data_IF_696751731937
#
_entry.id   IF_696751731937
#
_cell.length_a   1.000
_cell.length_b   1.000
_cell.length_c   1.000
_cell.angle_alpha   90.00
_cell.angle_beta   90.00
_cell.angle_gamma   90.00
#
_symmetry.space_group_name_H-M   'P 1'
#
loop_
_entity.id
_entity.type
_entity.pdbx_description
1 polymer ?
#
# COMPACT_ATOMS: atom_id res chain seq x y z
N UNK A 1 -19.56 -99.45 14.69
CA UNK A 1 -18.97 -98.67 13.99
C UNK A 1 -19.08 -96.99 14.14
N UNK A 2 -17.77 -96.57 14.84
CA UNK A 2 -16.33 -97.10 14.09
C UNK A 2 -16.44 -95.63 13.46
N UNK A 3 -16.02 -94.47 14.40
CA UNK A 3 -15.26 -93.65 14.33
C UNK A 3 -14.45 -93.01 13.24
N UNK A 4 -14.24 -92.73 11.76
CA UNK A 4 -13.18 -92.37 10.71
C UNK A 4 -12.28 -91.05 11.26
N UNK A 5 -10.97 -91.30 11.73
CA UNK A 5 -9.99 -90.28 11.72
C UNK A 5 -9.89 -89.87 10.44
N UNK A 6 -9.55 -88.42 10.43
CA UNK A 6 -9.52 -87.54 9.25
C UNK A 6 -7.60 -87.74 9.75
N UNK A 7 -7.11 -87.41 7.83
CA UNK A 7 -5.97 -87.51 7.83
C UNK A 7 -5.21 -86.43 7.39
N UNK A 8 -4.40 -86.16 7.56
CA UNK A 8 -3.56 -84.74 7.70
C UNK A 8 -2.77 -84.86 6.32
N UNK A 9 -2.64 -83.85 5.22
CA UNK A 9 -2.18 -83.85 3.89
C UNK A 9 -0.26 -83.28 4.41
N UNK A 10 0.44 -83.85 3.50
CA UNK A 10 1.60 -83.75 4.13
C UNK A 10 2.47 -82.55 3.60
N UNK A 11 3.16 -82.07 4.35
CA UNK A 11 4.24 -80.70 4.21
C UNK A 11 5.27 -80.84 2.72
N UNK A 12 4.77 -79.53 2.18
CA UNK A 12 6.04 -79.73 0.79
C UNK A 12 7.62 -79.18 1.43
N UNK A 13 8.33 -80.01 0.76
CA UNK A 13 9.87 -79.92 1.12
C UNK A 13 10.68 -79.06 0.78
N UNK A 14 11.08 -77.70 1.47
CA UNK A 14 11.91 -76.46 1.54
C UNK A 14 13.40 -77.30 0.57
N UNK A 15 13.25 -76.10 -0.48
CA UNK A 15 14.22 -76.29 -1.48
C UNK A 15 15.32 -74.96 -1.32
N UNK A 16 16.79 -75.70 -0.61
CA UNK A 16 17.25 -74.89 -0.50
C UNK A 16 18.00 -73.98 -1.97
N UNK A 17 17.68 -72.61 -1.50
CA UNK A 17 18.38 -71.99 -2.90
C UNK A 17 19.87 -71.95 -2.84
N UNK A 18 20.41 -72.22 -3.83
CA UNK A 18 22.01 -71.90 -3.85
C UNK A 18 22.07 -70.48 -4.38
N UNK A 19 23.36 -70.05 -3.46
CA UNK A 19 23.63 -68.55 -3.59
C UNK A 19 24.09 -68.68 -4.97
N UNK A 20 23.71 -67.66 -6.67
CA UNK A 20 24.73 -67.25 -7.63
C UNK A 20 25.37 -66.36 -7.13
N UNK A 21 27.10 -67.17 -7.71
CA UNK A 21 27.96 -65.94 -7.38
C UNK A 21 27.91 -65.16 -8.36
N UNK A 22 27.44 -63.69 -8.03
CA UNK A 22 26.82 -62.22 -8.93
C UNK A 22 27.71 -61.34 -8.19
N UNK A 23 29.20 -61.94 -7.91
CA UNK A 23 30.02 -61.01 -7.57
C UNK A 23 30.74 -60.15 -8.31
N UNK A 24 31.10 -60.66 -9.74
CA UNK A 24 31.62 -60.32 -11.14
C UNK A 24 30.59 -59.04 -11.38
N UNK A 25 29.53 -58.53 -11.05
CA UNK A 25 28.59 -57.79 -12.05
C UNK A 25 28.80 -56.64 -11.47
N UNK A 26 28.43 -56.94 -10.03
CA UNK A 26 28.75 -55.26 -9.41
C UNK A 26 30.01 -54.81 -9.30
N UNK A 27 30.76 -54.93 -9.41
CA UNK A 27 32.30 -54.34 -9.78
C UNK A 27 32.25 -53.70 -10.86
N UNK A 28 31.98 -54.37 -12.30
CA UNK A 28 31.52 -53.83 -13.37
C UNK A 28 30.75 -52.11 -12.85
N UNK A 29 29.72 -52.30 -12.40
CA UNK A 29 29.01 -51.10 -12.52
C UNK A 29 29.23 -50.15 -11.52
N UNK A 30 30.37 -50.42 -10.36
CA UNK A 30 30.82 -49.96 -9.85
C UNK A 30 32.36 -48.94 -10.23
N UNK A 31 32.67 -49.43 -11.13
CA UNK A 31 34.03 -49.33 -11.69
C UNK A 31 33.53 -47.54 -12.77
N UNK A 32 32.19 -48.02 -13.61
CA UNK A 32 31.70 -47.52 -14.52
C UNK A 32 31.34 -46.37 -13.74
N UNK A 33 30.67 -46.28 -12.40
CA UNK A 33 30.05 -45.34 -11.73
C UNK A 33 31.67 -44.33 -11.18
N UNK A 34 32.41 -44.42 -10.67
CA UNK A 34 33.47 -44.00 -10.47
C UNK A 34 34.22 -43.35 -11.23
N UNK A 35 34.62 -43.73 -13.13
CA UNK A 35 35.22 -43.22 -13.79
C UNK A 35 34.50 -42.21 -14.66
N UNK A 36 32.90 -42.15 -14.13
CA UNK A 36 32.21 -41.56 -14.55
C UNK A 36 32.43 -39.73 -13.76
N UNK A 37 32.01 -40.26 -12.28
CA UNK A 37 32.25 -39.29 -11.18
C UNK A 37 33.34 -38.57 -11.22
N UNK A 38 34.91 -39.32 -11.71
CA UNK A 38 36.12 -38.31 -11.65
C UNK A 38 36.25 -37.90 -13.00
N UNK A 39 35.59 -38.37 -13.99
CA UNK A 39 35.61 -37.45 -15.15
C UNK A 39 34.36 -35.83 -15.23
N UNK A 40 33.57 -36.15 -14.07
CA UNK A 40 32.55 -34.71 -14.29
C UNK A 40 33.35 -34.06 -13.11
N UNK A 41 34.15 -34.66 -12.31
CA UNK A 41 34.83 -33.92 -10.95
C UNK A 41 36.10 -33.17 -12.21
N UNK A 42 36.67 -33.48 -12.69
CA UNK A 42 38.14 -33.57 -13.48
C UNK A 42 37.18 -32.21 -14.40
N UNK A 43 35.86 -32.36 -15.05
CA UNK A 43 35.51 -31.44 -16.15
C UNK A 43 35.02 -29.80 -15.03
N UNK A 44 34.29 -30.44 -14.45
CA UNK A 44 34.02 -29.17 -13.03
C UNK A 44 34.54 -28.57 -13.03
N UNK A 45 36.21 -28.94 -12.32
CA UNK A 45 37.60 -28.23 -12.08
C UNK A 45 38.15 -27.67 -12.60
N UNK A 46 38.14 -28.34 -13.76
CA UNK A 46 39.11 -27.92 -15.30
C UNK A 46 38.02 -26.38 -15.42
N UNK A 47 36.41 -26.71 -15.64
CA UNK A 47 35.76 -25.19 -15.52
C UNK A 47 35.89 -24.42 -14.79
N UNK A 48 36.07 -24.90 -13.37
CA UNK A 48 36.08 -23.86 -12.14
C UNK A 48 37.51 -23.01 -11.78
N UNK A 49 38.77 -23.79 -12.62
CA UNK A 49 40.10 -23.24 -12.67
C UNK A 49 40.70 -22.50 -13.87
N UNK A 50 39.88 -22.57 -15.14
CA UNK A 50 39.81 -22.05 -16.29
C UNK A 50 39.00 -20.87 -16.13
N UNK A 51 38.10 -20.42 -15.17
CA UNK A 51 37.40 -19.25 -14.99
C UNK A 51 38.12 -18.10 -13.98
N UNK A 52 39.12 -19.08 -13.26
CA UNK A 52 39.65 -18.20 -11.71
C UNK A 52 41.22 -17.64 -12.08
N UNK A 53 41.30 -17.85 -13.88
CA UNK A 53 42.53 -16.88 -14.04
C UNK A 53 42.22 -15.25 -14.79
N UNK A 54 41.29 -14.57 -14.21
CA UNK A 54 41.33 -13.41 -14.76
C UNK A 54 41.77 -12.22 -13.64
N UNK A 55 42.88 -11.86 -13.55
CA UNK A 55 43.17 -10.80 -12.04
C UNK A 55 41.82 -9.59 -12.33
N UNK A 56 41.35 -9.00 -11.50
CA UNK A 56 40.20 -8.36 -11.35
C UNK A 56 41.42 -7.35 -11.40
N UNK A 57 41.43 -6.80 -12.46
CA UNK A 57 42.36 -5.12 -11.83
C UNK A 57 40.54 -4.50 -11.49
N UNK A 58 40.84 -3.33 -10.56
CA UNK A 58 39.96 -2.73 -10.07
C UNK A 58 38.82 -1.98 -11.29
N UNK A 59 37.67 -2.76 -11.03
CA UNK A 59 36.63 -2.04 -12.43
C UNK A 59 36.37 -0.93 -11.63
N UNK A 60 37.26 0.37 -12.51
CA UNK A 60 36.44 1.94 -12.61
C UNK A 60 35.25 1.45 -11.88
N UNK A 61 35.12 1.90 -10.87
CA UNK A 61 33.46 2.43 -10.46
C UNK A 61 32.68 3.02 -11.11
N UNK A 62 31.74 2.49 -11.87
CA UNK A 62 30.99 3.42 -12.73
C UNK A 62 30.10 3.73 -11.61
N UNK A 63 30.45 4.92 -11.04
CA UNK A 63 29.05 5.85 -10.10
C UNK A 63 28.76 6.27 -11.53
N UNK A 64 27.39 5.83 -10.94
CA UNK A 64 26.38 6.22 -11.54
C UNK A 64 25.73 7.11 -10.21
N UNK A 65 26.44 8.28 -10.81
CA UNK A 65 25.19 8.97 -10.58
C UNK A 65 23.98 9.55 -10.39
N UNK A 66 23.45 9.79 -9.85
CA UNK A 66 21.71 9.75 -10.37
C UNK A 66 22.27 10.74 -11.06
N UNK A 67 21.82 10.79 -12.71
CA UNK A 67 21.09 11.39 -13.39
C UNK A 67 20.27 12.95 -12.64
N UNK A 68 20.33 13.66 -12.01
CA UNK A 68 19.23 14.27 -11.16
C UNK A 68 18.11 14.18 -12.47
N UNK A 69 16.85 13.35 -11.32
CA UNK A 69 15.51 13.48 -12.17
C UNK A 69 15.50 14.52 -12.20
N UNK A 70 15.13 14.89 -13.54
CA UNK A 70 14.66 16.53 -13.69
C UNK A 70 13.48 16.86 -12.87
N UNK A 71 14.08 18.12 -11.74
CA UNK A 71 13.38 18.83 -10.87
C UNK A 71 11.44 19.22 -11.72
N UNK A 72 10.89 18.25 -11.42
CA UNK A 72 9.38 18.82 -12.33
C UNK A 72 8.96 20.43 -11.95
N UNK A 73 9.94 20.89 -11.09
CA UNK A 73 9.27 22.06 -10.36
C UNK A 73 10.24 22.92 -11.17
N UNK A 74 11.49 23.01 -11.74
CA UNK A 74 12.82 23.78 -12.23
C UNK A 74 12.51 25.35 -12.60
N UNK A 75 11.17 24.63 -13.90
CA UNK A 75 10.59 25.87 -14.06
C UNK A 75 9.59 27.01 -14.10
N UNK A 76 8.97 26.49 -12.46
CA UNK A 76 8.22 27.10 -11.78
C UNK A 76 8.53 28.34 -10.84
N UNK A 77 7.48 29.34 -11.31
CA UNK A 77 7.45 30.50 -10.47
C UNK A 77 7.52 30.42 -8.67
N UNK A 78 8.22 31.05 -8.57
CA UNK A 78 7.89 31.70 -6.80
C UNK A 78 7.22 32.45 -6.48
N UNK A 79 6.34 31.96 -5.53
CA UNK A 79 5.68 32.89 -4.64
C UNK A 79 6.22 33.36 -3.04
N UNK A 80 6.41 34.56 -2.83
CA UNK A 80 7.03 34.51 -1.40
C UNK A 80 6.09 35.92 -1.10
N UNK A 81 5.33 35.07 0.00
CA UNK A 81 4.40 36.13 1.32
C UNK A 81 5.20 36.91 1.82
N UNK A 82 5.93 38.04 1.90
CA UNK A 82 6.46 39.14 2.75
C UNK A 82 7.32 38.36 3.41
N UNK A 83 8.47 36.98 3.16
CA UNK A 83 8.97 36.51 4.52
C UNK A 83 8.21 35.62 5.24
N UNK A 84 7.16 34.90 4.97
CA UNK A 84 6.58 34.42 6.13
C UNK A 84 6.15 32.72 5.33
N UNK A 85 5.95 32.35 4.14
CA UNK A 85 6.26 31.24 3.80
C UNK A 85 6.43 31.62 2.26
N UNK A 86 7.09 30.96 1.30
CA UNK A 86 7.54 30.80 -0.16
C UNK A 86 6.79 29.23 -0.86
N UNK A 87 6.39 29.46 -1.48
CA UNK A 87 5.91 27.56 -2.65
C UNK A 87 6.28 28.34 -4.23
N UNK A 88 6.54 26.76 -4.83
CA UNK A 88 6.58 27.08 -6.14
C UNK A 88 4.97 26.72 -6.61
N UNK A 89 5.40 27.74 -8.03
CA UNK A 89 3.40 27.49 -8.63
C UNK A 89 4.08 26.88 -10.81
N UNK A 90 3.41 26.14 -11.19
CA UNK A 90 3.38 26.13 -12.64
C UNK A 90 3.53 27.76 -12.78
N UNK A 91 3.99 27.81 -14.35
CA UNK A 91 4.35 29.11 -14.98
C UNK A 91 2.62 29.49 -15.86
N UNK A 92 1.99 28.88 -15.96
CA UNK A 92 0.83 29.25 -16.66
C UNK A 92 -0.04 28.67 -15.65
N UNK A 93 0.15 28.88 -14.38
CA UNK A 93 -1.07 29.08 -13.13
C UNK A 93 -0.74 30.82 -12.71
N UNK A 94 -1.55 31.07 -12.35
CA UNK A 94 -1.14 32.76 -11.05
C UNK A 94 -1.99 31.94 -9.95
N UNK A 95 -1.59 33.60 -9.44
CA UNK A 95 -1.80 33.67 -7.65
C UNK A 95 -2.82 34.81 -7.63
N UNK A 96 -3.92 34.67 -6.68
CA UNK A 96 -4.79 35.99 -6.56
C UNK A 96 -4.77 36.18 -4.73
N UNK A 97 -4.75 37.39 -4.36
CA UNK A 97 -5.02 37.97 -3.30
C UNK A 97 -6.68 38.33 -2.96
N UNK A 98 -6.93 37.93 -2.07
CA UNK A 98 -8.88 37.95 -1.47
C UNK A 98 -8.38 39.07 -0.29
N UNK A 99 -8.47 40.15 -0.73
CA UNK A 99 -8.29 40.89 0.81
C UNK A 99 -9.99 41.47 1.67
N UNK A 100 -11.00 41.17 0.54
CA UNK A 100 -11.96 41.56 1.27
C UNK A 100 -12.66 40.21 2.02
N UNK A 101 -12.22 38.97 2.23
CA UNK A 101 -12.79 38.31 3.68
C UNK A 101 -12.17 38.42 4.84
N UNK A 102 -12.94 37.93 5.62
CA UNK A 102 -12.98 37.97 6.89
C UNK A 102 -11.07 37.17 7.86
N UNK A 103 -10.56 36.71 6.57
CA UNK A 103 -9.52 36.19 6.96
C UNK A 103 -8.60 36.53 5.34
N UNK A 104 -7.54 36.60 5.56
CA UNK A 104 -6.43 36.88 4.08
C UNK A 104 -6.43 35.56 3.23
N UNK A 105 -6.71 35.57 2.41
CA UNK A 105 -6.72 34.23 1.81
C UNK A 105 -6.19 34.56 0.33
N UNK A 106 -5.16 33.19 -0.27
CA UNK A 106 -4.53 33.44 -1.62
C UNK A 106 -5.53 32.61 -2.17
N UNK A 107 -5.59 32.80 -3.96
CA UNK A 107 -6.01 31.80 -4.77
C UNK A 107 -5.03 31.26 -5.33
N UNK A 108 -4.46 30.03 -5.59
CA UNK A 108 -3.35 29.71 -6.88
C UNK A 108 -4.27 28.97 -7.67
N UNK A 109 -4.21 28.99 -9.06
CA UNK A 109 -5.33 28.35 -9.98
C UNK A 109 -4.44 28.46 -11.51
N UNK A 110 -5.06 27.55 -12.15
CA UNK A 110 -4.57 28.11 -14.17
C UNK A 110 -5.06 29.21 -13.62
N UNK A 111 -4.43 30.01 -14.91
CA UNK A 111 -4.57 32.01 -15.57
C UNK A 111 -5.85 31.74 -16.08
N UNK A 112 -6.94 30.98 -17.05
CA UNK A 112 -8.00 30.83 -17.39
C UNK A 112 -8.66 30.78 -15.91
N UNK A 113 -8.99 30.34 -14.66
CA UNK A 113 -9.61 30.01 -13.74
C UNK A 113 -9.71 31.74 -12.78
N UNK A 114 -8.52 32.17 -12.73
CA UNK A 114 -8.08 33.33 -12.01
C UNK A 114 -8.56 35.01 -13.27
N UNK A 115 -8.71 34.20 -13.77
CA UNK A 115 -9.83 35.23 -15.31
C UNK A 115 -11.01 35.31 -14.90
N UNK A 116 -11.29 34.03 -15.34
CA UNK A 116 -13.13 33.82 -14.48
C UNK A 116 -13.44 34.61 -13.18
N UNK A 117 -12.45 33.95 -12.04
CA UNK A 117 -12.51 35.28 -10.95
C UNK A 117 -12.60 36.42 -10.65
N UNK A 118 -11.57 36.59 -11.49
CA UNK A 118 -11.59 38.66 -12.00
C UNK A 118 -13.02 38.71 -12.28
N UNK A 119 -13.58 38.43 -12.95
CA UNK A 119 -14.79 38.83 -14.35
C UNK A 119 -15.79 38.82 -13.37
N UNK A 120 -15.94 38.18 -12.26
CA UNK A 120 -17.45 38.17 -11.37
C UNK A 120 -16.61 38.94 -9.44
N UNK A 121 -15.53 39.61 -10.05
CA UNK A 121 -15.13 40.44 -8.43
C UNK A 121 -14.60 39.50 -7.17
N UNK A 122 -14.51 38.05 -7.61
CA UNK A 122 -14.07 37.38 -6.65
C UNK A 122 -15.51 37.35 -5.50
N UNK A 123 -16.53 37.24 -6.03
CA UNK A 123 -17.90 37.62 -5.60
C UNK A 123 -18.43 35.61 -5.56
N UNK A 124 -17.96 34.65 -6.22
CA UNK A 124 -18.62 33.34 -6.31
C UNK A 124 -17.69 32.58 -4.93
N UNK A 125 -18.61 32.65 -4.51
CA UNK A 125 -18.17 31.66 -2.78
C UNK A 125 -18.00 30.36 -3.22
N UNK A 126 -17.16 30.05 -3.19
CA UNK A 126 -16.29 28.49 -2.78
C UNK A 126 -16.11 28.33 -4.47
N UNK A 127 -15.96 27.11 -4.20
CA UNK A 127 -16.21 25.79 -5.25
C UNK A 127 -14.47 25.35 -6.30
N UNK A 128 -14.94 24.58 -7.13
CA UNK A 128 -13.55 24.15 -7.89
C UNK A 128 -12.78 25.49 -8.43
N UNK A 129 -13.55 26.65 -9.10
CA UNK A 129 -12.67 27.51 -9.27
C UNK A 129 -11.55 28.30 -8.51
N UNK A 130 -11.97 28.01 -7.23
CA UNK A 130 -10.59 28.10 -6.65
C UNK A 130 -10.02 27.10 -6.26
N UNK A 131 -9.65 26.41 -7.18
CA UNK A 131 -8.57 25.30 -7.33
C UNK A 131 -7.60 24.90 -5.92
N UNK A 132 -6.55 25.88 -5.43
CA UNK A 132 -5.99 25.54 -4.08
C UNK A 132 -6.39 27.35 -3.23
N UNK A 133 -6.40 27.00 -2.14
CA UNK A 133 -6.92 28.11 -1.08
C UNK A 133 -5.84 28.36 -0.60
N UNK A 134 -5.25 29.32 0.00
CA UNK A 134 -4.61 29.12 1.51
C UNK A 134 -4.72 30.73 2.07
N UNK A 135 -5.48 30.12 3.36
CA UNK A 135 -6.02 30.91 4.71
C UNK A 135 -5.11 30.98 5.27
N UNK A 136 -4.84 31.89 5.89
CA UNK A 136 -4.30 32.39 7.35
C UNK A 136 -4.89 32.67 8.13
N UNK A 137 -4.47 32.32 9.88
CA UNK A 137 -5.23 33.47 10.87
C UNK A 137 -4.43 34.89 10.86
N UNK A 138 -5.03 35.71 11.37
CA UNK A 138 -4.11 36.54 11.66
C UNK A 138 -4.23 37.04 13.16
N UNK A 139 -4.89 36.37 14.07
CA UNK A 139 -4.42 36.39 15.81
C UNK A 139 -3.75 35.41 16.46
N UNK A 140 -2.78 35.58 17.29
CA UNK A 140 -2.05 34.26 18.19
C UNK A 140 -3.28 34.14 19.22
N UNK A 141 -2.69 32.30 18.51
CA UNK A 141 -3.83 31.51 18.72
C UNK A 141 -3.56 30.23 18.32
N UNK A 142 -4.13 28.94 18.71
CA UNK A 142 -4.01 27.68 18.14
C UNK A 142 -5.77 27.76 17.23
N UNK A 143 -5.69 27.56 15.73
CA UNK A 143 -6.58 27.21 15.22
C UNK A 143 -7.98 27.53 15.26
N UNK A 144 -8.33 28.22 13.89
CA UNK A 144 -10.13 28.41 14.00
C UNK A 144 -10.66 27.16 13.01
N UNK A 145 -9.72 26.90 12.20
CA UNK A 145 -10.71 25.74 11.49
C UNK A 145 -10.59 24.05 11.95
N UNK A 146 -11.31 23.71 12.67
CA UNK A 146 -11.59 22.31 12.58
C UNK A 146 -12.66 21.96 11.45
N UNK A 147 -12.38 20.83 10.80
CA UNK A 147 -13.33 20.29 9.83
C UNK A 147 -13.70 19.45 10.26
N UNK A 148 -15.09 18.87 10.67
CA UNK A 148 -15.89 17.89 11.36
C UNK A 148 -17.06 17.59 10.27
N UNK A 149 -17.41 15.96 10.27
CA UNK A 149 -18.46 15.49 9.78
C UNK A 149 -19.96 16.22 10.26
N UNK A 150 -20.56 15.90 9.06
CA UNK A 150 -22.07 17.01 9.72
C UNK A 150 -22.87 15.98 8.54
N UNK A 151 -24.33 16.20 8.58
CA UNK A 151 -25.29 15.85 7.41
C UNK A 151 -24.91 15.80 6.20
N UNK A 152 -23.95 16.94 5.83
CA UNK A 152 -23.79 17.29 4.45
C UNK A 152 -22.20 17.16 3.89
N UNK A 153 -21.60 16.64 5.11
CA UNK A 153 -19.91 15.66 4.53
C UNK A 153 -19.40 14.79 5.98
N UNK A 154 -18.82 13.83 5.55
CA UNK A 154 -17.80 12.99 5.87
C UNK A 154 -16.28 13.86 6.08
N UNK A 155 -15.91 13.82 6.82
CA UNK A 155 -14.30 14.04 6.96
C UNK A 155 -13.48 12.86 7.85
N UNK A 156 -12.59 12.33 7.25
CA UNK A 156 -11.30 11.79 7.39
C UNK A 156 -9.75 12.80 8.34
N UNK A 157 -9.72 12.59 8.97
CA UNK A 157 -8.42 13.27 8.78
C UNK A 157 -6.93 12.19 9.51
N UNK A 158 -5.51 12.72 8.82
CA UNK A 158 -4.50 12.30 9.03
C UNK A 158 -3.20 13.51 9.90
N UNK A 159 -2.03 12.64 10.40
CA UNK A 159 -1.46 13.95 10.49
C UNK A 159 -0.33 13.78 9.35
N UNK A 160 0.51 14.74 9.38
CA UNK A 160 1.37 14.88 7.43
C UNK A 160 2.19 15.54 8.34
N UNK A 161 3.29 15.91 7.46
CA UNK A 161 4.80 16.55 7.50
C UNK A 161 4.73 17.60 6.41
N UNK A 162 4.16 19.36 6.30
CA UNK A 162 4.89 20.03 5.26
C UNK A 162 5.70 20.75 6.03
N UNK A 163 6.94 21.09 5.18
CA UNK A 163 7.89 21.81 5.10
C UNK A 163 8.56 21.77 6.65
N UNK A 164 8.83 20.14 6.96
CA UNK A 164 9.05 20.01 8.72
C UNK A 164 8.21 20.51 9.35
N UNK A 165 6.63 21.10 9.04
CA UNK A 165 5.80 20.79 10.62
C UNK A 165 4.75 20.07 10.51
N UNK A 166 4.71 19.85 11.85
CA UNK A 166 3.08 18.96 11.88
C UNK A 166 1.94 19.68 10.99
N UNK A 167 1.53 18.95 10.02
CA UNK A 167 -0.17 19.65 9.96
C UNK A 167 -0.68 18.40 10.37
N UNK A 168 -2.02 18.71 10.00
CA UNK A 168 -3.53 17.84 10.05
C UNK A 168 -4.11 17.65 8.59
N UNK A 169 -4.50 17.08 7.56
CA UNK A 169 -5.18 16.72 6.49
C UNK A 169 -5.79 16.40 7.36
N UNK A 170 -6.90 17.09 6.67
CA UNK A 170 -8.33 17.14 6.47
C UNK A 170 -8.97 16.68 5.26
N UNK A 171 -9.24 15.54 4.98
CA UNK A 171 -9.97 15.27 3.19
C UNK A 171 -11.78 15.01 3.83
N UNK A 172 -12.35 15.89 3.27
CA UNK A 172 -13.90 15.86 3.28
C UNK A 172 -14.53 15.75 2.14
N UNK A 173 -15.26 14.67 1.99
CA UNK A 173 -16.44 14.27 0.69
C UNK A 173 -17.43 14.38 1.15
N UNK A 174 -17.91 15.02 0.37
CA UNK A 174 -19.58 15.74 0.48
C UNK A 174 -20.75 14.68 0.30
N UNK A 175 -21.59 14.94 0.73
CA UNK A 175 -22.56 13.54 1.07
C UNK A 175 -24.48 14.13 0.78
N UNK A 176 -23.98 15.53 0.12
CA UNK A 176 -24.87 16.49 -0.28
C UNK A 176 -24.63 17.46 -1.46
N UNK A 177 -25.72 17.66 -2.23
CA UNK A 177 -25.77 18.91 -3.04
C UNK A 177 -25.38 20.21 -2.50
N UNK A 178 -24.90 20.98 -2.35
CA UNK A 178 -24.43 22.55 -1.92
C UNK A 178 -24.09 23.40 -3.05
N UNK A 179 -24.41 24.57 -2.84
CA UNK A 179 -24.01 26.01 -3.68
C UNK A 179 -22.47 25.51 -4.20
N UNK A 180 -22.01 25.44 -5.52
CA UNK A 180 -20.91 25.26 -5.42
C UNK A 180 -19.93 24.10 -5.40
N UNK A 181 -20.83 22.96 -4.79
CA UNK A 181 -20.24 21.35 -4.30
C UNK A 181 -21.51 20.31 -4.69
N UNK A 182 -20.50 19.93 -5.27
CA UNK A 182 -21.76 18.44 -5.92
C UNK A 182 -21.38 17.38 -4.88
N UNK A 183 -23.19 16.53 -4.98
CA UNK A 183 -22.58 14.90 -3.88
C UNK A 183 -21.51 14.18 -4.88
N UNK A 184 -20.42 13.93 -3.53
CA UNK A 184 -19.48 13.51 -3.77
C UNK A 184 -18.27 14.08 -4.45
N UNK A 185 -18.43 15.25 -4.25
CA UNK A 185 -16.80 15.95 -4.71
C UNK A 185 -15.88 15.82 -3.09
N UNK A 186 -14.71 15.83 -3.33
CA UNK A 186 -13.62 15.50 -2.23
C UNK A 186 -12.91 17.03 -1.99
N UNK A 187 -12.99 17.38 -0.75
CA UNK A 187 -11.99 18.78 -0.42
C UNK A 187 -11.16 18.40 0.15
N UNK A 188 -9.84 18.90 -0.04
CA UNK A 188 -8.53 18.42 0.79
C UNK A 188 -8.29 19.93 1.61
N UNK A 189 -8.17 19.73 3.31
CA UNK A 189 -7.42 21.11 3.71
C UNK A 189 -6.21 20.22 4.59
N UNK A 190 -4.71 20.85 4.34
CA UNK A 190 -4.06 20.76 5.23
C UNK A 190 -4.03 21.85 6.32
N UNK A 191 -4.04 21.47 7.11
CA UNK A 191 -3.85 23.01 8.31
C UNK A 191 -2.48 22.84 9.03
N UNK A 192 -1.89 23.79 8.83
CA UNK A 192 -0.24 23.50 9.35
C UNK A 192 -0.21 24.91 10.54
N UNK A 193 0.17 24.80 11.91
CA UNK A 193 0.43 25.26 12.75
C UNK A 193 1.83 25.88 12.84
N UNK A 194 2.37 27.13 12.54
CA UNK A 194 3.95 27.41 12.36
C UNK A 194 3.79 28.92 13.57
N UNK A 195 4.43 28.50 14.74
CA UNK A 195 4.39 29.18 15.69
C UNK A 195 2.76 29.09 16.64
N UNK A 196 2.48 30.59 16.47
CA UNK A 196 1.04 31.49 16.93
C UNK A 196 0.23 31.66 15.99
N UNK A 197 0.59 30.76 14.74
CA UNK A 197 -0.07 31.46 13.31
C UNK A 197 -0.63 29.83 12.84
N UNK A 198 -2.22 29.84 11.98
CA UNK A 198 -1.96 28.67 11.66
C UNK A 198 -2.74 28.68 9.92
N UNK A 199 -1.94 28.16 9.17
CA UNK A 199 -2.97 28.33 7.83
C UNK A 199 -2.83 26.91 6.97
N UNK A 200 -4.58 27.05 6.79
CA UNK A 200 -4.95 26.05 6.23
C UNK A 200 -4.99 26.07 4.55
N UNK A 201 -4.00 25.08 3.93
CA UNK A 201 -3.57 25.08 2.62
C UNK A 201 -4.53 24.09 1.96
N UNK A 202 -5.85 24.50 1.27
CA UNK A 202 -7.08 24.00 0.69
C UNK A 202 -7.00 23.16 -0.90
N UNK A 203 -7.36 22.27 -1.51
CA UNK A 203 -7.42 21.89 -2.62
C UNK A 203 -9.10 21.56 -2.68
N UNK A 204 -9.79 22.59 -3.32
CA UNK A 204 -11.14 22.91 -3.85
C UNK A 204 -11.38 21.86 -5.26
N UNK A 205 -10.67 21.28 -5.84
CA UNK A 205 -10.77 20.42 -6.93
C UNK A 205 -10.25 19.41 -6.85
N UNK A 206 -9.95 18.38 -6.96
CA UNK A 206 -9.67 16.85 -6.30
C UNK A 206 -8.81 16.34 -7.95
N UNK A 207 -9.25 16.80 -9.23
CA UNK A 207 -8.63 16.64 -10.43
C UNK A 207 -6.98 17.44 -10.19
N UNK A 208 -7.21 18.46 -9.28
CA UNK A 208 -5.60 19.03 -9.03
C UNK A 208 -4.73 18.24 -8.39
N UNK A 209 -5.24 16.46 -7.69
CA UNK A 209 -4.23 16.51 -6.69
C UNK A 209 -2.83 16.19 -6.61
N UNK A 210 -2.17 15.67 -8.17
CA UNK A 210 -1.00 15.33 -8.21
C UNK A 210 -0.22 16.92 -8.85
N UNK A 211 -0.82 18.39 -8.70
CA UNK A 211 -0.19 19.62 -8.92
C UNK A 211 -0.25 20.07 -7.62
N UNK A 212 -1.79 19.40 -7.04
CA UNK A 212 -1.28 20.22 -5.36
C UNK A 212 -0.16 19.40 -4.58
N UNK A 213 0.46 18.43 -4.81
CA UNK A 213 0.68 17.73 -3.91
C UNK A 213 2.53 18.06 -4.37
N UNK A 214 2.75 18.40 -5.43
CA UNK A 214 3.91 18.85 -6.18
C UNK A 214 3.98 20.60 -5.54
N UNK A 215 3.11 21.12 -5.15
CA UNK A 215 3.01 22.20 -4.76
C UNK A 215 3.64 22.32 -3.39
N UNK A 216 2.52 21.37 -2.65
CA UNK A 216 2.65 21.18 -1.36
C UNK A 216 4.47 20.82 -1.06
N UNK A 217 5.10 20.20 -1.12
CA UNK A 217 6.29 19.56 -1.63
C UNK A 217 7.49 21.01 -1.90
N UNK A 218 7.09 22.24 -2.10
CA UNK A 218 8.03 23.47 -2.34
C UNK A 218 7.70 24.54 -1.60
N UNK A 219 6.81 24.06 -0.73
CA UNK A 219 6.52 25.17 0.45
C UNK A 219 7.33 25.03 1.70
N UNK A 220 7.74 26.33 1.88
CA UNK A 220 8.70 26.93 2.95
C UNK A 220 8.21 27.82 3.77
N UNK A 221 7.92 27.68 5.31
CA UNK A 221 7.63 28.27 5.87
C UNK A 221 8.48 29.35 6.53
N UNK A 222 8.86 30.69 6.90
CA UNK A 222 10.05 31.36 7.91
C UNK A 222 9.82 31.03 9.13
N UNK A 223 10.91 31.21 9.78
CA UNK A 223 11.09 30.81 11.38
C UNK A 223 11.46 29.65 11.22
N UNK A 224 12.73 29.74 11.72
CA UNK A 224 13.62 28.38 11.87
C UNK A 224 14.04 28.39 13.30
N UNK A 225 13.14 27.70 13.91
CA UNK A 225 13.41 26.37 14.98
C UNK A 225 12.71 25.53 15.11
N UNK A 226 13.37 24.22 14.21
CA UNK A 226 12.53 23.17 14.27
C UNK A 226 12.76 22.40 15.72
N UNK A 227 11.38 22.11 16.27
CA UNK A 227 11.10 21.26 17.36
C UNK A 227 9.63 20.44 16.96
N UNK A 228 9.50 20.10 16.51
CA UNK A 228 9.34 18.34 17.33
C UNK A 228 9.55 17.33 15.80
N UNK A 229 10.79 16.41 15.72
CA UNK A 229 10.87 15.34 15.02
C UNK A 229 10.00 13.97 15.83
N UNK A 230 8.59 14.32 15.93
CA UNK A 230 7.66 13.65 16.06
C UNK A 230 7.60 13.10 14.50
N UNK A 231 8.37 11.75 14.37
CA UNK A 231 7.50 10.99 13.24
C UNK A 231 6.36 11.01 12.93
N UNK A 232 5.17 11.99 12.24
CA UNK A 232 4.07 11.71 12.53
C UNK A 232 3.64 10.63 12.32
N UNK A 233 2.36 9.83 13.43
CA UNK A 233 1.82 8.68 13.83
C UNK A 233 0.77 9.07 12.32
N UNK A 234 0.63 8.91 11.20
CA UNK A 234 -0.49 9.00 9.94
C UNK A 234 -1.68 8.75 11.20
N UNK A 235 -1.53 7.41 11.47
CA UNK A 235 -2.65 7.10 12.55
C UNK A 235 -2.60 6.73 13.96
N UNK A 236 -2.38 8.19 14.40
CA UNK A 236 -2.62 8.89 15.64
C UNK A 236 -3.92 9.00 16.46
N UNK A 237 -4.96 9.24 15.37
CA UNK A 237 -6.14 9.22 15.47
C UNK A 237 -7.44 7.66 15.15
N UNK A 238 -6.38 6.84 14.81
CA UNK A 238 -6.78 5.52 14.29
C UNK A 238 -7.47 4.65 15.38
N UNK A 239 -8.57 3.91 15.13
CA UNK A 239 -8.75 2.80 16.10
C UNK A 239 -8.10 1.43 16.43
N UNK A 240 -8.04 1.27 17.50
CA UNK A 240 -7.10 0.27 17.63
C UNK A 240 -8.09 -0.82 16.90
N UNK A 241 -7.91 -2.03 16.89
CA UNK A 241 -8.46 -3.72 16.95
C UNK A 241 -7.12 -4.65 17.20
N UNK A 242 -8.17 -5.55 17.98
CA UNK A 242 -6.92 -6.33 18.83
C UNK A 242 -7.75 -7.72 18.90
N UNK A 243 -7.20 -9.08 18.38
CA UNK A 243 -8.02 -10.23 18.34
C UNK A 243 -7.13 -10.74 19.11
N UNK A 244 -7.25 -11.26 20.69
CA UNK A 244 -6.18 -11.76 21.57
C UNK A 244 -5.52 -13.31 21.00
N UNK A 245 -7.30 -14.11 20.94
CA UNK A 245 -7.76 -15.17 20.26
C UNK A 245 -6.72 -15.54 18.91
N UNK A 246 -6.15 -14.48 18.59
CA UNK A 246 -4.89 -14.89 16.72
C UNK A 246 -4.05 -13.90 17.55
N UNK A 247 -3.57 -13.12 18.65
CA UNK A 247 -2.13 -13.00 19.21
C UNK A 247 -2.09 -11.66 18.24
N UNK A 248 -2.78 -10.55 17.72
CA UNK A 248 -2.93 -9.40 16.44
C UNK A 248 -3.30 -8.74 16.98
N UNK A 249 -2.47 -7.25 16.64
CA UNK A 249 -3.34 -6.05 16.72
C UNK A 249 -2.58 -5.00 15.80
N UNK A 250 -3.64 -4.42 15.15
CA UNK A 250 -3.73 -3.46 14.19
C UNK A 250 -4.77 -1.66 14.63
N UNK A 251 -4.05 -1.07 14.14
CA UNK A 251 -4.94 0.24 13.79
C UNK A 251 -5.70 0.19 12.50
N UNK A 252 -6.94 0.69 12.30
CA UNK A 252 -7.81 1.61 11.23
C UNK A 252 -8.27 2.69 11.27
N UNK A 253 -7.91 3.57 10.26
CA UNK A 253 -8.90 4.91 9.95
C UNK A 253 -10.54 4.81 10.58
N UNK A 254 -10.48 6.11 11.43
CA UNK A 254 -11.90 6.47 12.11
C UNK A 254 -13.19 6.53 10.92
N UNK A 255 -12.87 6.38 9.78
CA UNK A 255 -13.71 6.83 8.69
C UNK A 255 -14.21 5.09 8.25
N UNK A 256 -13.94 3.98 8.14
CA UNK A 256 -13.66 2.48 8.04
C UNK A 256 -14.95 2.20 9.19
N UNK A 257 -16.00 1.63 8.61
CA UNK A 257 -16.97 0.91 9.38
C UNK A 257 -16.87 -0.62 9.46
N UNK A 258 -16.33 -1.61 10.47
CA UNK A 258 -16.74 -2.98 10.74
C UNK A 258 -17.94 -2.96 10.37
N UNK A 259 -18.56 -3.90 9.56
CA UNK A 259 -19.39 -4.66 8.64
C UNK A 259 -19.70 -6.14 9.49
N UNK A 260 -18.91 -6.81 9.62
CA UNK A 260 -19.20 -8.17 10.59
C UNK A 260 -17.67 -8.48 11.49
N UNK A 261 -17.71 -8.93 12.43
CA UNK A 261 -17.04 -9.54 13.48
C UNK A 261 -17.28 -11.00 13.03
N UNK A 262 -17.10 -12.36 12.37
CA UNK A 262 -17.34 -13.32 12.56
C UNK A 262 -16.13 -14.44 13.16
N UNK A 263 -16.99 -14.73 14.38
CA UNK A 263 -16.42 -15.65 15.88
C UNK A 263 -15.81 -16.80 14.58
N UNK A 264 -16.34 -17.19 13.65
CA UNK A 264 -15.65 -18.09 12.82
C UNK A 264 -14.16 -17.56 12.62
N UNK A 265 -12.79 -18.49 12.91
CA UNK A 265 -11.64 -18.35 12.74
C UNK A 265 -11.31 -17.58 11.46
N UNK A 266 -11.93 -17.91 9.99
CA UNK A 266 -11.52 -17.60 8.68
C UNK A 266 -11.89 -16.10 8.73
N UNK A 267 -12.41 -15.52 9.06
CA UNK A 267 -12.89 -13.69 8.90
C UNK A 267 -12.42 -13.14 9.99
N UNK A 268 -11.48 -12.70 10.23
CA UNK A 268 -11.53 -11.50 11.79
C UNK A 268 -11.86 -10.54 11.86
N UNK A 269 -12.56 -9.49 10.23
CA UNK A 269 -12.76 -8.66 9.98
C UNK A 269 -13.20 -8.25 8.89
N UNK A 270 -14.19 -7.26 8.73
CA UNK A 270 -14.32 -6.84 7.44
C UNK A 270 -14.52 -5.67 7.59
N UNK A 271 -13.74 -4.49 6.72
CA UNK A 271 -14.24 -3.01 6.21
C UNK A 271 -15.13 -2.30 5.04
N UNK A 272 -16.02 -1.58 5.78
CA UNK A 272 -16.26 -0.51 4.51
C UNK A 272 -15.66 0.57 4.58
N UNK A 273 -14.69 1.35 3.44
CA UNK A 273 -14.57 2.95 3.48
C UNK A 273 -16.12 3.89 3.59
N UNK A 274 -16.44 4.28 4.78
CA UNK A 274 -18.01 5.00 4.35
C UNK A 274 -17.38 6.59 3.69
N UNK A 275 -16.64 7.29 3.21
CA UNK A 275 -16.24 7.87 2.20
C UNK A 275 -16.34 7.56 1.01
N UNK A 276 -16.66 6.53 0.70
CA UNK A 276 -17.03 6.31 -1.09
C UNK A 276 -18.41 5.96 -0.56
N UNK A 277 -19.28 6.84 -1.17
CA UNK A 277 -20.60 6.79 -1.31
C UNK A 277 -21.27 5.87 -2.36
N UNK A 278 -20.03 5.68 -3.89
CA UNK A 278 -20.27 5.03 -4.53
C UNK A 278 -19.95 3.09 -4.49
N UNK A 279 -20.29 2.77 -3.59
CA UNK A 279 -19.43 1.30 -2.97
C UNK A 279 -20.92 0.82 -2.30
N UNK A 280 -22.17 1.76 -2.10
CA UNK A 280 -23.71 1.21 -1.80
C UNK A 280 -24.34 0.45 -2.67
N UNK A 281 -24.03 -0.09 -3.67
CA UNK A 281 -24.43 -1.21 -4.52
C UNK A 281 -23.81 -2.35 -4.35
N UNK A 282 -22.25 -2.41 -3.25
CA UNK A 282 -21.75 -3.98 -3.64
C UNK A 282 -22.38 -4.39 -1.93
N UNK A 283 -22.51 -5.67 -1.83
CA UNK A 283 -22.40 -6.01 -0.64
C UNK A 283 -21.28 -6.68 -0.25
N UNK A 284 -20.17 -6.41 -0.77
CA UNK A 284 -18.78 -7.47 -0.45
C UNK A 284 -18.26 -5.71 0.08
N UNK A 285 -16.93 -6.22 1.44
CA UNK A 285 -16.33 -5.55 1.71
C UNK A 285 -15.01 -4.82 1.22
N UNK A 286 -14.78 -3.73 1.40
CA UNK A 286 -13.67 -2.92 0.52
C UNK A 286 -12.87 -3.35 1.03
N UNK A 287 -12.36 -4.00 2.46
CA UNK A 287 -11.05 -4.23 3.04
C UNK A 287 -11.66 -5.96 4.03
N UNK A 288 -10.95 -6.95 3.80
CA UNK A 288 -11.15 -8.52 4.46
C UNK A 288 -9.97 -8.90 5.01
N UNK A 289 -10.24 -8.94 6.19
CA UNK A 289 -9.03 -10.13 6.78
C UNK A 289 -9.69 -11.22 7.42
N UNK A 290 -8.78 -12.48 6.42
CA UNK A 290 -8.72 -13.96 6.66
C UNK A 290 -7.47 -14.74 7.16
N UNK A 291 -7.74 -15.50 8.17
CA UNK A 291 -6.79 -16.34 8.91
C UNK A 291 -6.85 -17.92 7.93
N UNK A 292 -5.39 -17.87 7.74
CA UNK A 292 -5.69 -19.25 7.09
C UNK A 292 -4.60 -20.21 7.69
N UNK A 293 -4.61 -21.15 7.90
CA UNK A 293 -3.72 -22.25 8.64
C UNK A 293 -2.71 -22.44 7.60
N UNK A 294 -1.51 -22.86 8.13
CA UNK A 294 -1.02 -23.50 7.01
C UNK A 294 -0.58 -25.32 7.61
N UNK A 295 -1.33 -25.94 6.79
CA UNK A 295 -1.50 -27.32 6.78
C UNK A 295 -0.43 -27.96 6.93
N UNK A 296 -0.07 -29.24 7.98
CA UNK A 296 0.61 -29.96 8.15
C UNK A 296 1.34 -31.48 6.42
N UNK A 297 2.57 -30.28 6.48
CA UNK A 297 2.97 -30.87 4.74
C UNK A 297 3.35 -29.88 4.04
N UNK A 298 2.63 -28.54 4.09
CA UNK A 298 2.69 -27.65 3.06
C UNK A 298 3.45 -26.28 3.77
N UNK A 299 4.12 -25.21 2.99
CA UNK A 299 4.64 -24.15 3.75
C UNK A 299 4.20 -23.01 3.30
N UNK A 300 4.13 -21.86 3.83
CA UNK A 300 3.35 -20.50 3.85
C UNK A 300 3.46 -20.49 2.11
N UNK A 301 4.10 -21.03 1.27
CA UNK A 301 4.62 -20.04 0.01
C UNK A 301 3.08 -20.63 -0.92
N UNK A 302 3.26 -22.38 -0.69
CA UNK A 302 2.13 -23.19 -1.12
C UNK A 302 1.26 -22.56 -0.57
N UNK A 303 0.44 -22.33 0.90
CA UNK A 303 -0.88 -21.91 1.39
C UNK A 303 -1.16 -20.57 0.71
N UNK A 304 -0.11 -19.57 0.03
CA UNK A 304 -0.53 -17.65 -0.40
C UNK A 304 -0.80 -18.74 -1.67
N UNK A 305 -0.55 -19.29 -2.61
CA UNK A 305 -0.53 -19.87 -3.87
C UNK A 305 -1.63 -20.09 -3.91
N UNK A 306 -2.46 -21.30 -2.94
CA UNK A 306 -3.11 -21.75 -3.20
C UNK A 306 -4.89 -21.15 -2.20
N UNK A 307 -4.00 -20.14 -2.17
CA UNK A 307 -5.17 -19.00 -1.40
C UNK A 307 -5.57 -18.01 -2.55
N UNK A 308 -4.98 -17.41 -3.49
CA UNK A 308 -5.18 -16.72 -4.70
C UNK A 308 -5.74 -17.27 -5.62
N UNK A 309 -6.98 -16.23 -6.15
CA UNK A 309 -7.87 -16.74 -6.95
C UNK A 309 -7.82 -15.09 -8.10
N UNK A 310 -7.11 -15.40 -9.33
CA UNK A 310 -7.31 -14.24 -10.14
C UNK A 310 -8.57 -14.14 -10.95
N UNK A 311 -9.52 -12.84 -10.04
CA UNK A 311 -10.83 -12.40 -10.77
C UNK A 311 -11.30 -12.99 -11.12
N UNK A 312 -11.74 -14.88 -10.11
CA UNK A 312 -12.73 -15.31 -9.89
C UNK A 312 -12.80 -16.48 -10.87
N UNK A 313 -12.01 -16.46 -12.19
CA UNK A 313 -11.67 -17.63 -12.85
C UNK A 313 -11.09 -18.69 -12.12
N UNK A 314 -10.87 -19.23 -11.05
CA UNK A 314 -10.55 -20.24 -10.45
C UNK A 314 -9.08 -20.53 -11.17
N UNK A 315 -7.99 -19.20 -11.72
CA UNK A 315 -6.70 -19.16 -12.06
C UNK A 315 -6.12 -19.33 -10.52
N UNK A 316 -5.02 -19.72 -10.48
CA UNK A 316 -4.04 -19.85 -9.26
C UNK A 316 -2.20 -19.38 -9.88
N UNK A 317 -1.94 -18.17 -8.65
CA UNK A 317 -0.43 -17.97 -9.18
C UNK A 317 0.20 -19.49 -9.90
N UNK A 318 1.00 -19.95 -10.52
CA UNK A 318 2.36 -20.68 -10.82
C UNK A 318 2.82 -20.77 -9.90
N UNK A 319 3.78 -19.53 -9.50
CA UNK A 319 4.66 -20.14 -8.19
C UNK A 319 4.68 -18.76 -7.12
N UNK A 320 5.69 -18.81 -6.69
CA UNK A 320 5.78 -17.46 -5.47
C UNK A 320 6.48 -16.82 -6.18
N UNK A 321 7.44 -16.76 -7.41
CA UNK A 321 7.71 -15.55 -7.84
C UNK A 321 7.03 -14.69 -8.69
N UNK A 322 5.32 -14.80 -8.41
CA UNK A 322 5.04 -14.02 -8.33
C UNK A 322 4.53 -12.78 -7.62
N UNK A 323 4.74 -13.07 -6.63
CA UNK A 323 4.44 -12.69 -5.61
C UNK A 323 5.52 -11.53 -5.18
N UNK A 324 4.73 -9.90 -5.01
CA UNK A 324 6.05 -9.00 -4.62
C UNK A 324 5.99 -9.26 -3.04
N UNK A 325 6.94 -8.16 -2.77
CA UNK A 325 7.21 -8.29 -1.44
C UNK A 325 7.93 -6.88 -0.69
N UNK A 326 7.75 -6.67 0.36
CA UNK A 326 8.28 -5.25 1.14
C UNK A 326 8.18 -5.18 2.14
N UNK A 327 9.08 -4.54 2.90
CA UNK A 327 8.76 -4.78 4.40
C UNK A 327 8.21 -3.81 4.91
N UNK A 328 7.15 -3.17 5.45
CA UNK A 328 6.04 -2.87 6.38
C UNK A 328 5.53 -2.61 7.92
N UNK A 329 5.89 -1.68 8.65
CA UNK A 329 5.83 -1.73 9.69
C UNK A 329 6.77 -2.78 10.77
N UNK A 330 7.66 -2.90 9.71
CA UNK A 330 8.18 -4.02 10.73
C UNK A 330 8.33 -5.51 10.43
N UNK A 331 7.67 -5.74 9.53
CA UNK A 331 6.75 -6.84 9.18
C UNK A 331 7.00 -7.26 7.35
N UNK A 332 7.70 -8.37 6.67
CA UNK A 332 8.03 -8.83 5.62
C UNK A 332 6.63 -9.07 5.06
N UNK A 333 5.79 -8.39 4.40
CA UNK A 333 4.54 -8.68 3.75
C UNK A 333 4.87 -9.32 2.26
N UNK A 334 3.80 -10.14 1.30
CA UNK A 334 3.76 -10.33 0.33
C UNK A 334 2.70 -9.85 -0.42
N UNK A 335 2.76 -9.38 -1.35
CA UNK A 335 1.32 -9.17 -2.10
C UNK A 335 1.33 -9.31 -3.74
N UNK A 336 0.25 -9.44 -4.21
CA UNK A 336 -0.38 -9.71 -5.32
C UNK A 336 -1.45 -8.94 -6.11
N UNK A 337 -1.69 -8.50 -7.29
CA UNK A 337 -2.30 -7.60 -7.64
C UNK A 337 -3.28 -9.36 -8.44
N UNK A 338 -4.73 -9.26 -7.84
CA UNK A 338 -5.52 -10.26 -7.98
C UNK A 338 -6.23 -9.82 -9.47
N UNK A 339 -6.84 -8.64 -9.74
CA UNK A 339 -7.71 -8.10 -10.51
C UNK A 339 -7.51 -6.89 -10.80
N UNK A 340 -7.62 -6.10 -12.22
CA UNK A 340 -8.03 -4.88 -12.38
C UNK A 340 -8.96 -5.06 -13.70
N UNK A 341 -10.21 -5.36 -13.87
CA UNK A 341 -11.18 -5.17 -14.35
C UNK A 341 -12.98 -4.53 -14.11
N UNK A 342 -13.52 -3.97 -15.18
CA UNK A 342 -14.71 -3.29 -14.79
C UNK A 342 -14.94 -2.54 -13.94
N UNK A 343 -13.92 -1.90 -13.34
CA UNK A 343 -13.85 -0.46 -12.85
C UNK A 343 -13.55 -1.01 -11.28
N UNK A 344 -13.26 -1.91 -10.97
CA UNK A 344 -12.19 -3.01 -9.97
C UNK A 344 -11.18 -3.36 -9.98
N UNK A 345 -9.92 -2.67 -8.96
CA UNK A 345 -9.07 -3.12 -8.16
C UNK A 345 -9.19 -4.10 -7.27
N UNK A 346 -8.56 -5.10 -7.03
CA UNK A 346 -8.20 -6.29 -6.55
C UNK A 346 -6.66 -6.70 -5.93
N UNK A 347 -6.42 -6.45 -4.97
CA UNK A 347 -5.04 -6.44 -4.32
C UNK A 347 -5.00 -7.55 -3.03
N UNK A 348 -4.16 -9.08 -3.17
CA UNK A 348 -4.06 -9.30 -1.90
C UNK A 348 -2.80 -9.01 -0.86
N UNK A 349 -2.82 -9.29 0.08
CA UNK A 349 -2.01 -8.55 0.91
C UNK A 349 -1.27 -9.56 2.14
N UNK A 350 -0.29 -10.48 2.24
CA UNK A 350 -0.13 -11.07 3.48
C UNK A 350 0.78 -11.47 4.14
N UNK A 351 0.81 -11.64 5.54
CA UNK A 351 1.83 -11.52 6.56
C UNK A 351 1.73 -13.19 7.08
N UNK A 352 3.02 -13.54 7.06
CA UNK A 352 3.16 -14.74 7.67
C UNK A 352 3.73 -15.18 9.01
N UNK A 353 3.20 -15.59 9.86
CA UNK A 353 3.80 -16.49 11.24
C UNK A 353 3.85 -18.07 11.31
N UNK A 354 3.97 -18.10 12.35
CA UNK A 354 4.68 -19.56 12.12
C UNK A 354 4.09 -20.67 11.70
N UNK A 355 2.70 -20.98 11.67
CA UNK A 355 1.93 -21.56 11.77
C UNK A 355 0.40 -21.36 11.31
N UNK A 356 0.34 -19.88 10.78
CA UNK A 356 -0.56 -19.29 9.86
C UNK A 356 -0.35 -17.86 9.11
N UNK A 357 -1.46 -17.39 7.84
CA UNK A 357 -1.02 -16.55 7.36
C UNK A 357 -2.34 -15.87 7.54
N UNK A 358 -2.14 -14.78 7.90
CA UNK A 358 -2.79 -13.62 7.57
C UNK A 358 -3.07 -13.17 6.37
N UNK A 359 -4.41 -13.07 5.53
CA UNK A 359 -4.33 -12.56 4.11
C UNK A 359 -5.73 -11.27 4.23
N UNK A 360 -5.16 -10.32 3.40
CA UNK A 360 -5.98 -9.14 3.54
C UNK A 360 -6.24 -9.15 2.11
N UNK A 361 -7.17 -8.89 1.88
CA UNK A 361 -7.80 -8.87 0.16
C UNK A 361 -8.34 -7.54 0.30
N UNK A 362 -8.11 -6.32 -0.44
CA UNK A 362 -8.38 -5.41 -0.71
C UNK A 362 -9.31 -5.23 -2.18
N UNK A 363 -10.44 -4.36 -2.26
CA UNK A 363 -11.10 -4.51 -3.72
C UNK A 363 -11.46 -3.21 -3.44
N UNK A 364 -10.95 -2.35 -4.17
CA UNK A 364 -11.38 -0.84 -4.41
C UNK A 364 -12.10 -0.43 -5.84
N UNK A 365 -13.18 0.37 -5.74
CA UNK A 365 -14.18 0.58 -6.89
C UNK A 365 -14.65 1.79 -6.59
N UNK A 366 -15.12 2.49 -7.58
CA UNK A 366 -14.66 2.40 -8.72
C UNK A 366 -13.47 2.95 -9.12
N UNK A 367 -12.67 2.35 -9.97
CA UNK A 367 -11.26 2.69 -10.30
C UNK A 367 -11.42 3.04 -11.90
N UNK A 368 -10.54 3.55 -12.70
CA UNK A 368 -10.50 4.14 -13.87
C UNK A 368 -9.35 3.41 -14.49
N UNK A 369 -10.18 1.90 -14.46
CA UNK A 369 -8.99 0.88 -14.99
C UNK A 369 -9.02 1.04 -16.74
N UNK A 370 -9.73 1.59 -16.76
CA UNK A 370 -9.57 1.84 -18.68
C UNK A 370 -8.12 2.73 -18.96
N UNK A 371 -7.99 3.70 -18.11
CA UNK A 371 -6.46 4.76 -18.34
C UNK A 371 -5.44 3.91 -17.92
N UNK A 372 -5.19 3.91 -19.30
CA UNK A 372 -3.48 2.97 -19.12
C UNK A 372 -2.33 3.82 -18.25
N UNK A 373 -2.40 5.30 -17.95
CA UNK A 373 -1.72 5.49 -16.90
C UNK A 373 -2.11 5.55 -15.44
N UNK A 374 -3.31 4.53 -15.10
CA UNK A 374 -3.97 4.20 -14.03
C UNK A 374 -3.30 3.51 -13.02
N UNK A 375 -2.65 4.02 -11.43
CA UNK A 375 -1.77 3.29 -11.37
C UNK A 375 -2.06 2.85 -9.92
N UNK A 376 -2.41 1.57 -9.91
CA UNK A 376 -2.67 0.66 -8.97
C UNK A 376 -1.93 0.88 -7.17
N UNK A 377 -1.18 1.69 -7.24
CA UNK A 377 0.23 1.72 -6.04
C UNK A 377 -0.74 3.33 -5.20
N UNK A 378 -0.98 4.42 -6.48
CA UNK A 378 -1.60 5.37 -5.77
C UNK A 378 -2.86 5.74 -5.37
N UNK A 379 -3.59 4.47 -5.64
CA UNK A 379 -5.15 3.94 -5.26
C UNK A 379 -5.38 4.57 -3.51
N UNK A 380 -6.25 5.64 -3.07
CA UNK A 380 -6.53 5.57 -1.88
C UNK A 380 -6.64 4.81 -0.93
N UNK A 381 -7.23 3.30 -1.45
CA UNK A 381 -8.03 2.19 -0.29
C UNK A 381 -6.26 1.44 -0.41
N UNK A 382 -5.78 1.75 -1.25
CA UNK A 382 -4.55 1.04 -1.22
C UNK A 382 -3.43 1.31 -0.69
N UNK A 383 -3.06 2.95 -0.24
CA UNK A 383 -2.39 3.37 0.46
C UNK A 383 -3.25 3.13 1.92
N UNK A 384 -4.22 3.28 2.34
CA UNK A 384 -4.84 3.08 3.59
C UNK A 384 -4.35 1.81 4.19
N UNK A 385 -4.78 0.48 3.50
CA UNK A 385 -4.16 -0.93 3.71
C UNK A 385 -2.26 -0.77 3.81
N UNK A 386 -2.07 0.16 3.44
CA UNK A 386 -0.39 -0.28 3.40
C UNK A 386 -0.17 0.86 5.05
N UNK A 387 -0.86 1.57 5.45
CA UNK A 387 -0.42 2.30 6.11
C UNK A 387 -1.29 1.32 7.62
N UNK A 388 -2.88 0.46 7.00
CA UNK A 388 -3.13 -0.38 8.53
C UNK A 388 -2.15 -1.40 8.48
N UNK A 389 -1.19 -2.40 7.30
CA UNK A 389 -0.09 -3.26 7.71
C UNK A 389 0.93 -2.50 8.35
N UNK A 390 1.10 -1.24 8.07
CA UNK A 390 2.30 -0.67 9.41
C UNK A 390 2.06 -0.30 10.26
N UNK A 391 1.36 -0.54 10.87
CA UNK A 391 0.78 -1.04 12.32
C UNK A 391 0.55 -1.84 12.79
N UNK A 392 0.19 -3.06 12.19
CA UNK A 392 0.06 -4.12 12.47
C UNK A 392 1.39 -5.09 13.44
N UNK A 393 0.83 -5.50 14.41
CA UNK A 393 1.86 -6.44 15.08
C UNK A 393 1.53 -7.49 15.85
N UNK A 394 1.83 -8.70 15.70
CA UNK A 394 1.95 -9.83 16.79
C UNK A 394 1.93 -9.87 18.53
N UNK A 395 1.09 -9.80 18.87
CA UNK A 395 0.94 -9.40 20.33
C UNK A 395 1.47 -10.69 21.36
N UNK A 396 2.14 -12.34 20.48
CA UNK A 396 2.66 -13.55 21.29
C UNK A 396 3.70 -13.56 20.77
#
# INVERSE_FOLDING_TARGET
MDNQNQQVPPVPSQEEAKASNNLSFLKIIAYGFAIVSVGVSIAIGGYLLGTSKSKSQPAAQISVTPSPTPDPTANWQIYNNQNIFTFKYPSDWDVAQLSSLALPTLIVAPKTNIDALRKVNFQVGGGKQSVISITGSSTSGPIPFVYTSDSTKSVAKRLVVISGFNATEYTSTYIADLPGISLGDVIINNVVDVGSRAYSIGLNDISYKDMYDQIISTFKFSGQSAQVSITPNPTANWKTYTVTKLGIEFKYPPNFSPIAIFDNELFPISFTDNSNTKHRLSTSPDISIKVIPIVSGDDYKTTLIKDVIFAGSGMHPKSFVEFSSKTIGGNMVYYIKTGLFEGVLSINYYLVNKNQVFAFNLTSSPVDWTNPNFKPEEDLLNLNMQQILSTFKFTN
#
